data_IF_285861781422
#
_entry.id   IF_285861781422
#
_cell.length_a   1.000
_cell.length_b   1.000
_cell.length_c   1.000
_cell.angle_alpha   90.00
_cell.angle_beta   90.00
_cell.angle_gamma   90.00
#
_symmetry.space_group_name_H-M   'P 1'
#
loop_
_entity.id
_entity.type
_entity.pdbx_description
1 polymer ?
#
# COMPACT_ATOMS: atom_id res chain seq x y z
N UNK A 1 -10.13 22.66 -11.35
CA UNK A 1 -10.51 21.32 -11.24
C UNK A 1 -9.88 20.05 -11.59
N UNK A 2 -9.02 19.77 -12.75
CA UNK A 2 -8.12 18.61 -13.26
C UNK A 2 -7.12 18.46 -12.62
N UNK A 3 -5.99 19.71 -12.01
CA UNK A 3 -5.04 19.69 -10.91
C UNK A 3 -5.09 19.15 -9.94
N UNK A 4 -6.44 19.71 -9.24
CA UNK A 4 -7.16 19.55 -8.12
C UNK A 4 -7.26 17.93 -8.06
N UNK A 5 -7.33 17.46 -8.41
CA UNK A 5 -7.67 15.90 -8.49
C UNK A 5 -6.45 15.08 -8.70
N UNK A 6 -5.26 15.56 -9.27
CA UNK A 6 -3.59 14.75 -8.87
C UNK A 6 -3.59 15.23 -7.67
N UNK A 7 -3.46 16.48 -7.27
CA UNK A 7 -3.12 17.11 -5.98
C UNK A 7 -4.06 16.22 -4.80
N UNK A 8 -5.01 15.92 -5.07
CA UNK A 8 -5.21 15.09 -3.68
C UNK A 8 -5.29 13.70 -3.77
N UNK A 9 -4.49 13.19 -5.00
CA UNK A 9 -4.00 11.72 -4.81
C UNK A 9 -2.47 11.62 -4.43
N UNK A 10 -2.16 12.57 -4.64
CA UNK A 10 -0.73 12.63 -4.28
C UNK A 10 -0.67 13.39 -2.47
N UNK A 11 -1.68 13.67 -2.09
CA UNK A 11 -1.58 14.81 -0.55
C UNK A 11 -2.28 13.23 0.51
N UNK A 12 -2.34 11.90 0.35
CA UNK A 12 -3.22 11.28 1.09
C UNK A 12 -1.92 10.03 1.27
N UNK A 13 -0.91 9.92 1.33
CA UNK A 13 -0.43 8.75 2.04
C UNK A 13 0.31 9.23 2.97
N UNK A 14 -0.13 9.27 4.25
CA UNK A 14 0.47 8.85 5.84
C UNK A 14 -0.32 8.96 7.36
N UNK A 15 -0.39 7.77 8.24
CA UNK A 15 -0.54 7.78 9.62
C UNK A 15 0.27 6.72 10.17
N UNK A 16 0.76 6.54 11.63
CA UNK A 16 -0.45 6.94 12.73
C UNK A 16 1.26 7.48 14.00
N UNK A 17 1.39 7.01 14.45
CA UNK A 17 2.26 7.35 15.73
C UNK A 17 2.63 6.18 16.59
N UNK A 18 3.42 5.80 17.32
CA UNK A 18 4.17 6.23 18.56
C UNK A 18 5.58 6.38 19.10
N UNK A 19 5.99 7.70 19.95
CA UNK A 19 6.88 7.83 21.03
C UNK A 19 8.17 6.36 20.74
N UNK A 20 9.43 7.50 21.08
CA UNK A 20 10.19 7.88 21.63
C UNK A 20 11.51 8.89 21.80
N UNK A 21 12.30 9.41 22.35
CA UNK A 21 13.08 10.39 22.10
C UNK A 21 14.77 9.46 22.23
N UNK A 22 15.90 9.54 21.48
CA UNK A 22 17.00 10.30 22.09
C UNK A 22 18.34 10.48 20.72
N UNK A 23 18.60 11.89 20.22
CA UNK A 23 20.08 11.73 19.89
C UNK A 23 21.07 10.83 19.22
N UNK A 24 21.44 11.47 18.46
CA UNK A 24 22.92 10.91 17.72
C UNK A 24 24.05 11.20 18.32
N UNK A 25 24.85 10.41 18.15
CA UNK A 25 26.09 10.36 18.52
C UNK A 25 27.14 9.45 17.65
N UNK A 26 28.48 9.66 17.72
CA UNK A 26 29.37 9.09 16.33
C UNK A 26 29.62 7.54 16.51
N UNK A 27 29.68 6.91 15.29
CA UNK A 27 29.66 5.15 15.14
C UNK A 27 31.02 5.16 15.92
N UNK A 28 30.97 4.41 17.06
CA UNK A 28 31.40 3.15 17.31
C UNK A 28 31.00 1.81 16.71
N UNK A 29 31.30 1.10 16.54
CA UNK A 29 30.32 -0.38 15.90
C UNK A 29 29.57 -0.71 16.95
N UNK A 30 28.24 -0.06 16.91
CA UNK A 30 26.98 -0.20 18.15
C UNK A 30 26.38 -1.28 17.28
N UNK A 31 26.69 -2.35 17.99
CA UNK A 31 25.82 -3.67 18.27
C UNK A 31 24.32 -3.54 18.36
N UNK A 32 23.23 -3.41 16.71
CA UNK A 32 22.21 -2.95 17.24
C UNK A 32 21.31 -3.90 17.50
N UNK A 33 20.15 -3.69 18.46
CA UNK A 33 19.33 -4.47 19.20
C UNK A 33 18.20 -4.76 18.21
N UNK A 34 17.93 -6.15 18.04
CA UNK A 34 16.59 -6.46 16.92
C UNK A 34 15.70 -7.41 17.31
N UNK A 35 14.41 -7.23 16.96
CA UNK A 35 13.31 -7.84 17.09
C UNK A 35 13.37 -9.62 17.24
N UNK A 36 13.00 -10.29 17.99
CA UNK A 36 12.56 -12.09 18.03
C UNK A 36 11.43 -12.28 16.98
N UNK A 37 10.04 -11.27 16.88
CA UNK A 37 9.10 -10.93 16.19
C UNK A 37 9.20 -10.53 14.76
N UNK A 38 8.21 -10.85 14.48
CA UNK A 38 8.23 -9.92 12.82
C UNK A 38 7.64 -8.34 12.86
N UNK A 39 6.65 -8.34 14.04
CA UNK A 39 5.73 -7.40 14.51
C UNK A 39 6.86 -6.27 15.47
N UNK A 40 7.73 -6.59 15.40
CA UNK A 40 8.99 -5.49 16.43
C UNK A 40 8.66 -5.14 17.85
N UNK A 41 7.62 -5.99 18.10
CA UNK A 41 7.04 -5.74 19.67
C UNK A 41 8.13 -7.02 20.82
N UNK A 42 8.65 -7.78 20.50
CA UNK A 42 9.35 -8.76 21.36
C UNK A 42 10.91 -8.50 20.98
N UNK A 43 11.48 -7.24 21.57
CA UNK A 43 13.16 -7.32 21.55
C UNK A 43 13.90 -7.67 22.59
N UNK A 44 13.40 -8.49 23.29
CA UNK A 44 14.06 -9.18 24.65
C UNK A 44 13.08 -10.72 24.73
N UNK A 45 13.52 -11.49 25.34
CA UNK A 45 12.39 -12.80 25.38
C UNK A 45 13.40 -12.47 27.50
N UNK A 46 12.56 -12.56 28.17
CA UNK A 46 12.98 -12.97 29.53
C UNK A 46 12.50 -14.22 30.25
N UNK A 47 12.87 -14.62 31.07
CA UNK A 47 12.07 -15.23 32.26
C UNK A 47 10.77 -15.70 31.97
N UNK A 48 10.42 -14.80 31.77
CA UNK A 48 8.31 -14.28 32.12
C UNK A 48 7.84 -14.72 30.84
N UNK A 49 8.47 -14.21 29.68
CA UNK A 49 8.32 -14.94 28.11
C UNK A 49 8.66 -16.14 27.82
N UNK A 50 10.23 -16.40 28.32
CA UNK A 50 10.44 -17.99 27.97
C UNK A 50 9.81 -18.88 28.33
N UNK A 51 9.11 -18.89 29.91
CA UNK A 51 8.36 -20.02 30.48
C UNK A 51 6.97 -20.11 29.86
N UNK A 52 6.49 -18.55 29.37
CA UNK A 52 5.14 -18.56 28.51
C UNK A 52 5.44 -19.56 27.50
N UNK A 53 6.22 -19.05 26.49
CA UNK A 53 6.57 -19.64 25.14
C UNK A 53 7.14 -21.27 25.38
N UNK A 54 7.66 -21.71 26.29
CA UNK A 54 8.13 -22.52 26.53
C UNK A 54 9.42 -22.96 25.64
N UNK A 55 10.50 -22.30 25.82
CA UNK A 55 11.24 -21.82 24.95
C UNK A 55 12.47 -21.89 26.21
N UNK A 56 13.82 -22.59 25.91
CA UNK A 56 14.91 -22.39 26.89
C UNK A 56 15.16 -22.91 28.52
N UNK A 57 13.62 -23.67 28.03
CA UNK A 57 13.53 -24.93 29.42
C UNK A 57 14.58 -25.42 29.59
N UNK A 58 15.74 -26.10 29.14
CA UNK A 58 16.83 -26.44 28.83
C UNK A 58 18.14 -25.58 29.31
N UNK A 59 17.76 -24.74 30.18
CA UNK A 59 19.12 -23.73 30.43
C UNK A 59 18.38 -23.46 31.76
N UNK A 60 19.37 -24.25 32.58
CA UNK A 60 19.07 -23.46 34.21
C UNK A 60 19.07 -22.87 34.57
N UNK A 61 18.37 -21.88 35.62
CA UNK A 61 18.61 -20.49 35.75
C UNK A 61 18.45 -19.43 34.53
N UNK A 62 18.23 -19.59 33.37
CA UNK A 62 17.81 -18.76 32.64
C UNK A 62 17.14 -17.67 32.65
N UNK A 63 17.88 -15.96 32.60
CA UNK A 63 17.21 -15.20 33.10
C UNK A 63 16.32 -14.22 31.54
N UNK A 64 17.13 -14.11 30.76
CA UNK A 64 17.02 -13.29 29.32
C UNK A 64 17.66 -13.34 28.27
N UNK A 65 17.17 -13.71 26.97
CA UNK A 65 18.48 -13.23 25.62
C UNK A 65 17.82 -12.15 24.86
N UNK A 66 18.49 -11.60 24.34
CA UNK A 66 18.26 -10.28 23.44
C UNK A 66 19.22 -11.06 22.05
N UNK A 67 18.74 -10.22 20.93
CA UNK A 67 19.74 -10.34 19.36
C UNK A 67 20.17 -8.75 19.11
N UNK A 68 21.35 -9.43 19.08
CA UNK A 68 22.01 -7.43 18.10
C UNK A 68 22.45 -8.08 16.41
N UNK A 69 22.36 -7.18 15.90
CA UNK A 69 22.93 -7.11 14.68
C UNK A 69 24.01 -6.40 14.55
N UNK A 70 25.45 -7.62 14.30
CA UNK A 70 26.50 -7.49 14.37
C UNK A 70 27.36 -7.06 12.79
N UNK A 71 26.81 -7.78 11.80
CA UNK A 71 27.10 -7.06 10.24
C UNK A 71 26.24 -7.38 9.87
N UNK A 72 25.63 -6.93 8.08
CA UNK A 72 25.03 -7.48 7.51
C UNK A 72 23.84 -8.69 7.22
N UNK A 73 24.64 -9.80 7.50
CA UNK A 73 24.54 -10.75 7.21
C UNK A 73 24.52 -11.91 8.67
N UNK A 74 25.27 -11.44 9.96
CA UNK A 74 25.16 -11.79 11.17
C UNK A 74 24.43 -11.29 12.17
N UNK A 75 24.13 -11.85 13.10
CA UNK A 75 23.42 -11.21 14.22
C UNK A 75 24.13 -12.45 15.14
N UNK A 76 24.37 -11.71 16.70
CA UNK A 76 24.35 -12.19 17.92
C UNK A 76 23.42 -12.08 18.90
N UNK A 77 23.00 -13.45 19.71
CA UNK A 77 22.33 -13.64 20.25
C UNK A 77 23.37 -13.76 21.77
N UNK A 78 22.98 -12.63 22.66
CA UNK A 78 23.14 -12.57 23.81
C UNK A 78 22.08 -12.97 25.37
N UNK A 79 22.46 -14.39 25.71
CA UNK A 79 22.08 -15.11 26.66
C UNK A 79 22.31 -15.01 27.99
N UNK A 80 21.65 -14.10 28.93
CA UNK A 80 22.35 -14.27 30.49
C UNK A 80 21.49 -15.31 31.48
N UNK A 81 22.10 -16.13 32.10
CA UNK A 81 21.54 -17.26 32.89
C UNK A 81 22.45 -16.66 34.27
N UNK A 82 21.87 -17.90 35.37
CA UNK A 82 21.99 -17.62 36.85
C UNK A 82 22.70 -19.07 37.08
N UNK A 83 24.26 -19.35 37.90
CA UNK A 83 24.68 -20.22 37.97
C UNK A 83 25.14 -20.26 39.10
N UNK A 84 25.69 -21.17 40.60
CA UNK A 84 26.41 -20.83 41.43
C UNK A 84 26.34 -18.94 42.22
N UNK A 85 24.62 -18.61 42.19
CA UNK A 85 24.29 -17.82 42.36
C UNK A 85 25.64 -16.77 41.65
N UNK A 86 25.70 -16.63 40.45
CA UNK A 86 26.58 -15.60 39.56
C UNK A 86 25.65 -15.52 38.75
N UNK A 87 25.49 -14.17 38.16
CA UNK A 87 24.75 -14.06 36.60
C UNK A 87 26.31 -14.18 35.15
N UNK A 88 25.74 -15.20 34.29
CA UNK A 88 26.53 -15.38 33.24
C UNK A 88 26.40 -14.81 32.19
N UNK A 89 27.19 -14.75 30.95
CA UNK A 89 26.81 -14.14 29.92
C UNK A 89 27.27 -15.08 28.68
N UNK A 90 26.37 -15.55 27.84
CA UNK A 90 26.96 -16.11 26.87
C UNK A 90 26.77 -15.70 25.29
N UNK A 91 27.15 -15.34 24.68
CA UNK A 91 27.27 -14.79 23.16
C UNK A 91 27.40 -16.20 22.29
N UNK A 92 26.29 -15.82 21.27
CA UNK A 92 26.44 -17.05 19.77
C UNK A 92 26.16 -16.26 19.04
N UNK A 93 27.25 -16.40 17.46
CA UNK A 93 26.78 -15.82 16.67
C UNK A 93 25.32 -16.92 15.25
N UNK A 94 24.51 -16.22 14.77
CA UNK A 94 23.62 -16.67 14.13
C UNK A 94 23.80 -16.18 12.65
N UNK A 95 23.98 -17.27 11.85
CA UNK A 95 23.39 -16.21 9.96
C UNK A 95 22.37 -15.94 10.15
N UNK A 96 21.92 -15.28 8.80
CA UNK A 96 20.78 -14.61 9.05
C UNK A 96 19.21 -15.39 8.91
N UNK A 97 20.27 -16.55 8.01
CA UNK A 97 18.94 -17.60 7.86
C UNK A 97 18.83 -18.21 9.40
N UNK A 98 19.66 -18.52 10.41
CA UNK A 98 19.39 -19.24 11.73
C UNK A 98 18.50 -18.26 12.27
N UNK A 99 18.85 -17.10 11.80
CA UNK A 99 18.20 -15.66 12.67
C UNK A 99 16.64 -15.47 12.55
N UNK A 100 16.53 -15.64 10.94
CA UNK A 100 14.93 -15.85 10.16
C UNK A 100 14.08 -16.92 10.73
N UNK A 101 14.86 -18.46 10.89
CA UNK A 101 14.18 -19.28 11.25
C UNK A 101 14.23 -19.17 12.42
N UNK A 102 14.41 -18.60 13.42
CA UNK A 102 14.21 -18.47 14.89
C UNK A 102 13.12 -17.39 15.32
N UNK A 103 12.93 -16.28 14.43
CA UNK A 103 12.07 -15.35 14.40
C UNK A 103 10.75 -15.77 13.68
N UNK A 104 10.54 -16.68 12.77
CA UNK A 104 9.18 -17.14 12.15
C UNK A 104 9.01 -18.52 13.56
N UNK A 105 10.01 -18.82 14.04
CA UNK A 105 9.40 -19.97 15.36
C UNK A 105 9.18 -19.58 16.20
N UNK A 106 9.52 -18.10 16.99
CA UNK A 106 9.01 -17.32 17.86
C UNK A 106 7.53 -16.77 17.58
N UNK A 107 7.44 -16.46 16.11
CA UNK A 107 6.22 -16.05 15.80
C UNK A 107 4.94 -16.98 15.65
N UNK A 108 5.49 -18.44 15.39
CA UNK A 108 4.57 -19.35 15.53
C UNK A 108 4.07 -19.63 17.07
N UNK A 109 5.28 -19.43 18.02
CA UNK A 109 4.73 -19.49 19.41
C UNK A 109 3.69 -18.59 19.83
N UNK A 110 4.03 -17.45 19.52
CA UNK A 110 3.34 -16.00 19.72
C UNK A 110 1.66 -16.48 19.62
N UNK A 111 1.48 -16.92 18.25
CA UNK A 111 0.11 -17.31 17.42
C UNK A 111 -0.70 -18.26 17.96
N UNK A 112 0.24 -18.99 18.56
CA UNK A 112 -0.46 -20.30 19.50
C UNK A 112 -0.45 -19.76 20.84
N UNK A 113 -0.09 -18.95 21.62
CA UNK A 113 -0.64 -18.66 22.97
C UNK A 113 -1.17 -17.25 22.90
N UNK A 114 -2.52 -17.25 22.78
CA UNK A 114 -3.14 -16.16 23.03
C UNK A 114 -2.99 -15.83 24.51
N UNK A 115 -2.92 -14.58 24.95
CA UNK A 115 -3.03 -13.92 25.99
C UNK A 115 -4.26 -14.21 26.51
N UNK A 116 -4.24 -14.84 28.14
CA UNK A 116 -5.35 -14.85 29.28
C UNK A 116 -5.54 -13.06 29.59
N UNK A 117 -6.46 -12.76 28.44
CA UNK A 117 -6.35 -11.02 28.18
C UNK A 117 -6.27 -10.48 26.88
N UNK A 118 -7.12 -11.22 26.30
CA UNK A 118 -5.85 -10.44 24.23
C UNK A 118 -6.12 -9.40 24.37
N UNK A 119 -5.05 -8.32 24.44
CA UNK A 119 -5.32 -7.50 24.10
C UNK A 119 -5.67 -7.27 22.93
N UNK A 120 -6.71 -6.29 22.65
CA UNK A 120 -7.40 -5.98 21.52
C UNK A 120 -6.07 -4.61 20.40
N UNK A 121 -5.66 -5.46 19.65
CA UNK A 121 -4.95 -4.93 18.63
C UNK A 121 -5.41 -4.25 17.76
N UNK A 122 -5.13 -2.74 18.01
CA UNK A 122 -5.62 -1.78 17.12
C UNK A 122 -4.17 -1.28 16.66
N UNK A 123 -3.41 -1.96 15.95
CA UNK A 123 -2.49 -1.43 15.21
C UNK A 123 -2.52 -0.78 14.26
N UNK A 124 -3.81 -1.07 13.22
CA UNK A 124 -4.77 -0.52 12.08
C UNK A 124 -5.90 -0.04 12.29
N UNK A 125 -6.26 0.57 13.39
CA UNK A 125 -7.49 0.99 13.89
C UNK A 125 -7.28 2.67 13.28
N UNK A 126 -6.25 3.28 13.88
CA UNK A 126 -6.30 4.97 13.39
C UNK A 126 -6.34 5.43 11.70
N UNK A 127 -5.24 4.43 11.14
CA UNK A 127 -5.48 4.00 9.58
C UNK A 127 -6.76 3.90 8.52
N UNK A 128 -7.21 2.43 9.82
CA UNK A 128 -8.53 2.43 8.97
C UNK A 128 -9.34 3.32 9.08
N UNK A 129 -9.90 3.93 9.69
CA UNK A 129 -10.88 5.12 10.08
C UNK A 129 -10.71 6.54 9.24
N UNK A 130 -9.18 6.57 9.06
CA UNK A 130 -8.66 7.12 7.82
C UNK A 130 -9.27 6.99 6.70
N UNK A 131 -8.67 6.01 6.52
CA UNK A 131 -8.81 5.25 4.94
C UNK A 131 -10.48 5.35 4.37
N UNK A 132 -11.25 4.70 5.31
CA UNK A 132 -12.58 4.48 5.12
C UNK A 132 -13.09 6.49 5.16
N UNK A 133 -13.13 7.43 6.00
CA UNK A 133 -12.77 8.20 5.55
C UNK A 133 -12.53 9.39 3.89
N UNK A 134 -11.62 8.60 3.72
CA UNK A 134 -11.09 9.38 2.32
C UNK A 134 -11.77 8.52 1.00
N UNK A 135 -12.00 6.87 1.33
CA UNK A 135 -12.69 6.26 0.27
C UNK A 135 -14.04 7.43 0.07
N UNK A 136 -14.34 7.44 1.20
CA UNK A 136 -16.12 7.76 1.70
C UNK A 136 -15.86 9.13 0.98
N UNK A 137 -15.11 10.17 0.54
CA UNK A 137 -14.86 11.79 0.54
C UNK A 137 -14.67 11.80 -0.64
N UNK A 138 -13.88 10.59 -1.55
CA UNK A 138 -13.22 10.73 -2.62
C UNK A 138 -14.31 9.26 -3.94
N UNK A 139 -15.05 8.32 -3.20
CA UNK A 139 -15.87 7.72 -4.08
C UNK A 139 -17.31 7.34 -3.50
N UNK A 140 -17.32 7.50 -2.60
CA UNK A 140 -19.16 7.27 -1.92
C UNK A 140 -19.67 8.40 -2.16
N UNK A 141 -19.12 9.78 -1.26
CA UNK A 141 -19.81 10.64 -1.21
C UNK A 141 -20.20 11.59 -2.51
N UNK A 142 -19.08 11.48 -4.46
CA UNK A 142 -19.95 11.64 -5.41
C UNK A 142 -21.00 10.68 -5.78
N UNK A 143 -20.71 9.44 -5.77
CA UNK A 143 -21.58 8.35 -6.00
C UNK A 143 -23.10 8.48 -5.42
N UNK A 144 -23.27 8.62 -4.13
CA UNK A 144 -24.34 9.19 -3.60
C UNK A 144 -25.12 10.41 -3.99
N UNK A 145 -24.17 11.65 -4.57
CA UNK A 145 -24.84 12.47 -4.90
C UNK A 145 -25.37 11.91 -6.50
N UNK A 146 -24.43 11.20 -7.23
CA UNK A 146 -25.21 10.60 -8.61
C UNK A 146 -26.30 9.92 -8.62
N UNK A 147 -26.83 9.49 -7.23
CA UNK A 147 -28.24 8.63 -6.56
C UNK A 147 -29.84 9.74 -6.60
N UNK A 148 -29.11 11.31 -6.42
CA UNK A 148 -30.20 12.19 -6.46
C UNK A 148 -31.10 12.53 -7.68
N UNK A 149 -32.66 12.54 -7.49
CA UNK A 149 -33.07 13.15 -8.61
C UNK A 149 -32.40 14.26 -9.18
N UNK A 150 -32.72 14.12 -10.96
CA UNK A 150 -32.56 15.18 -11.41
C UNK A 150 -33.22 16.35 -10.83
N UNK A 151 -32.54 17.73 -11.13
CA UNK A 151 -32.92 19.28 -10.57
C UNK A 151 -32.64 19.06 -9.05
N UNK A 152 -31.92 18.15 -8.22
CA UNK A 152 -32.04 18.24 -6.70
C UNK A 152 -31.11 19.66 -6.89
N UNK A 153 -31.54 20.11 -5.65
CA UNK A 153 -30.60 21.41 -5.27
C UNK A 153 -29.58 21.46 -4.83
N UNK A 154 -28.17 22.23 -5.10
CA UNK A 154 -26.98 21.99 -4.65
C UNK A 154 -26.47 22.41 -3.48
N UNK A 155 -27.42 22.67 -2.40
CA UNK A 155 -27.52 22.58 -1.09
C UNK A 155 -27.85 20.81 -0.94
N UNK A 156 -28.23 20.43 -1.08
CA UNK A 156 -28.96 19.07 -0.88
C UNK A 156 -27.80 17.83 -1.54
N UNK A 157 -27.66 17.90 -2.61
CA UNK A 157 -26.26 17.63 -2.81
C UNK A 157 -24.93 17.50 -2.04
N UNK A 158 -24.79 18.87 -1.71
CA UNK A 158 -23.97 18.62 -0.78
C UNK A 158 -23.59 18.50 0.60
N UNK A 159 -25.00 18.43 1.06
CA UNK A 159 -25.45 17.62 2.26
C UNK A 159 -25.20 16.38 2.51
N UNK A 160 -25.83 15.76 0.91
CA UNK A 160 -25.49 14.39 0.46
C UNK A 160 -23.98 14.10 0.56
N UNK A 161 -23.13 14.54 -0.31
CA UNK A 161 -21.79 14.50 0.21
C UNK A 161 -21.34 14.49 1.60
N UNK A 162 -21.23 15.59 2.35
CA UNK A 162 -21.04 15.70 3.32
C UNK A 162 -21.01 14.91 4.61
N UNK A 163 -22.86 14.20 4.80
CA UNK A 163 -23.28 12.98 5.28
C UNK A 163 -22.67 11.73 4.80
N UNK A 164 -22.72 11.58 3.64
CA UNK A 164 -22.02 10.33 3.00
C UNK A 164 -20.49 9.99 3.33
N UNK A 165 -19.35 11.30 3.17
CA UNK A 165 -17.86 10.92 3.47
C UNK A 165 -18.00 11.46 5.23
N UNK A 166 -18.56 12.05 6.23
CA UNK A 166 -18.84 11.48 7.64
C UNK A 166 -18.75 10.24 8.44
N UNK A 167 -20.05 10.11 7.61
CA UNK A 167 -20.54 8.31 7.48
C UNK A 167 -19.17 7.15 7.28
N UNK A 168 -18.53 7.68 6.69
CA UNK A 168 -17.20 6.95 6.38
C UNK A 168 -16.00 6.90 7.53
N UNK A 169 -16.47 7.93 8.52
CA UNK A 169 -16.06 7.73 9.96
C UNK A 169 -16.44 7.36 10.74
N UNK A 170 -17.54 7.95 10.79
CA UNK A 170 -18.38 7.93 12.33
C UNK A 170 -18.99 6.71 12.26
N UNK A 171 -19.54 5.99 11.35
CA UNK A 171 -19.87 4.60 11.20
C UNK A 171 -18.99 2.76 11.07
N UNK A 172 -17.63 3.13 10.74
CA UNK A 172 -16.78 2.26 11.28
C UNK A 172 -16.12 2.89 12.36
N UNK A 173 -16.30 3.91 12.86
CA UNK A 173 -15.42 4.39 14.39
C UNK A 173 -16.95 3.49 15.22
N UNK A 174 -17.82 3.52 15.27
CA UNK A 174 -18.97 3.08 16.68
C UNK A 174 -18.48 1.83 16.31
N UNK A 175 -18.85 1.05 14.69
CA UNK A 175 -18.87 -0.72 14.55
C UNK A 175 -17.62 -1.36 15.17
N UNK A 176 -16.63 -0.26 15.79
CA UNK A 176 -15.16 -1.18 16.16
C UNK A 176 -14.73 -0.42 17.12
N UNK A 177 -15.28 -0.01 17.61
CA UNK A 177 -15.28 0.53 19.30
C UNK A 177 -14.23 -0.97 20.14
N UNK A 178 -15.06 -2.13 20.14
CA UNK A 178 -14.56 -2.71 21.00
C UNK A 178 -14.00 -3.90 20.05
N UNK A 179 -13.35 -3.57 18.32
CA UNK A 179 -13.47 -4.97 17.90
C UNK A 179 -11.23 -4.57 17.71
N UNK A 180 -10.89 -5.76 17.12
CA UNK A 180 -9.29 -5.69 16.84
C UNK A 180 -9.14 -5.18 15.60
N UNK A 181 -8.51 -4.35 15.14
CA UNK A 181 -8.17 -3.65 14.09
C UNK A 181 -6.83 -3.82 13.82
N UNK A 182 -6.41 -4.82 12.79
CA UNK A 182 -4.83 -5.07 12.62
C UNK A 182 -5.06 -4.17 11.41
N UNK A 183 -3.19 -3.77 11.28
CA UNK A 183 -2.58 -2.81 10.25
C UNK A 183 -3.38 -3.63 8.59
N UNK A 184 -2.99 -4.90 9.02
CA UNK A 184 -3.55 -5.40 7.61
C UNK A 184 -4.58 -5.94 7.13
N UNK A 185 -5.70 -5.76 8.16
CA UNK A 185 -7.27 -5.44 8.16
C UNK A 185 -7.38 -4.09 7.48
N UNK A 186 -6.95 -2.94 7.59
CA UNK A 186 -6.76 -1.42 7.70
C UNK A 186 -6.80 -1.65 6.26
N UNK A 187 -5.35 -1.84 5.69
CA UNK A 187 -4.65 -1.87 4.24
C UNK A 187 -5.69 -2.90 3.43
N UNK A 188 -5.95 -3.80 3.47
CA UNK A 188 -6.29 -4.60 2.58
C UNK A 188 -8.07 -4.16 2.88
N UNK A 189 -8.98 -3.48 3.65
CA UNK A 189 -10.20 -3.17 3.87
C UNK A 189 -10.16 -2.13 2.33
N UNK A 190 -9.38 -0.64 3.05
CA UNK A 190 -8.70 0.27 1.91
C UNK A 190 -8.55 -0.30 0.55
N UNK A 191 -7.91 -0.95 0.58
CA UNK A 191 -7.93 -0.88 -1.17
C UNK A 191 -8.69 -2.10 -2.00
N UNK A 192 -9.39 -2.71 -1.04
CA UNK A 192 -10.76 -3.72 -1.96
C UNK A 192 -11.90 -2.80 -1.38
N UNK A 193 -11.93 -1.83 -0.75
CA UNK A 193 -12.98 -0.76 -1.10
C UNK A 193 -12.97 -0.04 -2.50
N UNK A 194 -11.77 0.07 -3.08
CA UNK A 194 -11.54 0.82 -4.60
C UNK A 194 -11.43 -0.40 -5.89
N UNK A 195 -11.10 -1.51 -5.55
CA UNK A 195 -11.05 -3.15 -5.95
C UNK A 195 -13.12 -3.18 -5.95
N UNK A 196 -13.75 -3.15 -5.23
CA UNK A 196 -15.53 -3.51 -5.10
C UNK A 196 -16.00 -2.09 -5.93
N UNK A 197 -15.38 -1.01 -5.93
CA UNK A 197 -15.77 -0.06 -6.53
C UNK A 197 -15.54 -0.53 -8.05
N UNK A 198 -14.75 -0.84 -8.61
CA UNK A 198 -14.66 -1.11 -9.71
C UNK A 198 -15.22 -2.51 -10.07
N UNK A 199 -15.27 -3.69 -9.66
CA UNK A 199 -15.65 -4.57 -9.46
C UNK A 199 -17.62 -4.44 -9.35
N UNK A 200 -18.31 -3.58 -8.68
CA UNK A 200 -19.62 -2.95 -8.87
C UNK A 200 -19.91 -2.61 -10.32
N UNK A 201 -18.84 -1.70 -10.95
CA UNK A 201 -19.13 -1.04 -12.00
C UNK A 201 -19.63 -1.90 -13.43
N UNK A 202 -18.43 -3.14 -13.36
CA UNK A 202 -18.75 -3.86 -14.15
C UNK A 202 -19.71 -4.74 -13.92
N UNK A 203 -19.87 -5.74 -12.60
CA UNK A 203 -21.09 -5.57 -12.53
C UNK A 203 -22.61 -5.35 -12.86
N UNK A 204 -22.45 -4.36 -13.28
CA UNK A 204 -24.03 -3.83 -13.64
C UNK A 204 -24.33 -3.87 -15.27
N UNK A 205 -22.57 -3.90 -15.69
CA UNK A 205 -22.29 -4.37 -17.48
C UNK A 205 -22.83 -5.21 -17.75
N UNK A 206 -22.60 -6.38 -17.33
CA UNK A 206 -22.58 -8.14 -17.22
C UNK A 206 -24.04 -8.01 -16.79
N UNK A 207 -24.70 -7.57 -15.61
CA UNK A 207 -26.14 -8.14 -15.25
C UNK A 207 -27.12 -7.32 -16.22
N UNK A 208 -26.69 -6.50 -17.28
CA UNK A 208 -27.66 -6.03 -17.89
C UNK A 208 -28.65 -5.24 -17.81
N UNK A 209 -28.54 -4.76 -16.75
CA UNK A 209 -29.07 -3.37 -15.93
C UNK A 209 -29.61 -1.98 -16.87
N UNK A 210 -30.37 -2.73 -17.74
CA UNK A 210 -30.90 -1.84 -19.01
C UNK A 210 -31.87 -0.35 -18.78
N UNK A 211 -32.38 -0.49 -17.66
CA UNK A 211 -33.20 0.62 -17.07
C UNK A 211 -32.55 1.90 -17.65
N UNK A 212 -33.24 3.53 -18.12
CA UNK A 212 -33.06 4.18 -18.92
C UNK A 212 -32.73 5.12 -17.47
N UNK A 213 -32.80 5.02 -16.50
CA UNK A 213 -32.28 5.65 -15.21
C UNK A 213 -30.32 5.53 -14.82
N UNK A 214 -29.45 6.18 -15.40
CA UNK A 214 -28.46 6.22 -15.44
C UNK A 214 -28.06 5.99 -13.74
N UNK A 215 -28.38 5.68 -12.67
CA UNK A 215 -27.99 5.51 -11.41
C UNK A 215 -27.59 4.01 -11.18
N UNK A 216 -27.80 3.42 -12.22
CA UNK A 216 -27.57 1.95 -11.45
C UNK A 216 -26.06 1.63 -11.42
N UNK A 217 -25.28 2.09 -12.65
CA UNK A 217 -23.44 2.38 -12.29
C UNK A 217 -23.56 2.96 -10.87
N UNK A 218 -23.68 4.15 -10.11
CA UNK A 218 -22.97 4.53 -9.08
C UNK A 218 -23.51 3.92 -7.70
N UNK A 219 -24.87 2.96 -8.09
CA UNK A 219 -25.00 2.26 -6.93
C UNK A 219 -24.45 1.38 -6.72
N UNK A 220 -24.47 0.42 -7.74
CA UNK A 220 -23.80 -0.58 -8.09
C UNK A 220 -22.12 -0.95 -7.39
N UNK A 221 -21.47 0.62 -8.27
CA UNK A 221 -19.97 0.10 -7.97
C UNK A 221 -20.34 1.28 -6.08
N UNK A 222 -20.86 1.93 -5.66
CA UNK A 222 -20.97 2.19 -4.41
C UNK A 222 -21.33 1.00 -3.67
N UNK A 223 -22.64 0.04 -3.67
CA UNK A 223 -21.77 -1.12 -3.19
C UNK A 223 -21.26 -2.11 -3.28
N UNK A 224 -20.54 -2.17 -4.00
CA UNK A 224 -19.60 -2.96 -4.47
C UNK A 224 -18.20 -2.26 -3.31
N UNK A 225 -17.84 -1.52 -3.28
CA UNK A 225 -16.66 -0.23 -2.79
C UNK A 225 -17.03 -0.75 -1.07
N UNK A 226 -18.42 -0.60 -0.79
CA UNK A 226 -18.62 -1.02 0.72
C UNK A 226 -18.48 -2.29 0.91
N UNK A 227 -19.14 -2.95 -0.06
CA UNK A 227 -18.89 -5.10 0.36
C UNK A 227 -17.15 -5.26 0.38
N UNK A 228 -16.22 -4.69 -0.84
CA UNK A 228 -15.30 -4.65 -1.03
C UNK A 228 -14.47 -4.31 0.89
N UNK A 229 -14.85 -2.93 0.95
CA UNK A 229 -14.39 -2.72 2.25
C UNK A 229 -14.39 -3.76 2.99
N UNK A 230 -15.77 -4.30 3.79
CA UNK A 230 -15.92 -4.97 4.67
C UNK A 230 -15.43 -6.68 4.19
N UNK A 231 -15.46 -7.00 3.08
CA UNK A 231 -14.67 -8.44 2.83
C UNK A 231 -13.43 -8.54 2.77
N UNK A 232 -12.26 -7.20 2.67
CA UNK A 232 -11.38 -7.22 2.81
C UNK A 232 -10.68 -7.39 4.25
N UNK A 233 -11.31 -6.24 5.25
CA UNK A 233 -11.47 -6.05 6.34
C UNK A 233 -11.75 -8.05 7.40
N UNK A 234 -12.67 -8.27 7.10
CA UNK A 234 -13.22 -9.90 7.31
C UNK A 234 -11.89 -10.49 6.54
N UNK A 235 -11.40 -10.78 5.36
CA UNK A 235 -10.58 -11.52 5.37
C UNK A 235 -8.89 -11.25 5.89
N UNK A 236 -8.69 -10.19 5.74
CA UNK A 236 -7.48 -10.35 6.73
C UNK A 236 -7.45 -10.39 7.59
N UNK A 237 -8.85 -10.16 8.70
CA UNK A 237 -8.95 -10.67 9.69
C UNK A 237 -8.69 -12.17 10.19
N UNK A 238 -9.42 -13.16 9.56
CA UNK A 238 -10.11 -14.43 9.06
C UNK A 238 -8.63 -15.22 9.38
N UNK A 239 -7.69 -14.17 7.82
CA UNK A 239 -6.44 -15.02 7.81
C UNK A 239 -5.06 -14.67 8.33
N UNK A 240 -4.72 -13.54 9.80
CA UNK A 240 -4.03 -12.90 10.63
C UNK A 240 -3.25 -12.15 9.11
N UNK A 241 -3.59 -11.46 8.10
CA UNK A 241 -2.70 -11.16 7.70
C UNK A 241 -1.87 -10.02 7.99
N UNK A 242 -0.38 -9.99 7.98
CA UNK A 242 0.43 -8.86 7.67
C UNK A 242 0.37 -7.72 7.04
N UNK A 243 0.96 -6.76 7.67
CA UNK A 243 0.43 -4.99 6.26
C UNK A 243 1.02 -5.32 5.03
N UNK A 244 2.22 -5.55 4.79
CA UNK A 244 2.90 -5.84 3.85
C UNK A 244 2.23 -7.03 2.72
N UNK A 245 1.82 -7.71 3.49
CA UNK A 245 0.85 -9.05 2.63
C UNK A 245 -0.50 -8.81 2.30
N UNK A 246 -1.58 -8.08 2.63
CA UNK A 246 -2.56 -7.44 3.08
C UNK A 246 -2.18 -6.04 1.63
N UNK A 247 -1.24 -5.30 1.64
CA UNK A 247 -0.85 -4.03 0.59
C UNK A 247 -0.73 -5.19 -0.67
N UNK A 248 0.01 -5.95 -0.46
CA UNK A 248 0.55 -7.12 -1.99
C UNK A 248 -0.53 -7.65 -2.39
N UNK A 249 -1.32 -8.25 -1.60
CA UNK A 249 -2.52 -8.88 -1.69
C UNK A 249 -3.83 -7.79 -2.77
N UNK A 250 -4.18 -6.93 -2.15
CA UNK A 250 -4.61 -6.12 -3.10
C UNK A 250 -3.70 -5.68 -4.57
N UNK A 251 -2.85 -5.37 -4.36
CA UNK A 251 -2.08 -4.77 -5.52
C UNK A 251 -1.77 -5.50 -6.68
N UNK A 252 -1.83 -6.86 -6.46
CA UNK A 252 -1.73 -8.68 -7.22
C UNK A 252 -2.87 -8.52 -7.85
N UNK A 253 -4.03 -8.12 -6.88
CA UNK A 253 -5.52 -8.13 -7.32
C UNK A 253 -5.68 -7.18 -8.56
N UNK A 254 -5.28 -5.90 -8.70
CA UNK A 254 -5.39 -4.86 -9.59
C UNK A 254 -4.51 -5.04 -10.89
N UNK A 255 -4.00 -5.51 -10.18
CA UNK A 255 -2.62 -6.43 -11.81
C UNK A 255 -3.34 -7.50 -12.66
N UNK A 256 -4.33 -8.32 -11.72
CA UNK A 256 -4.66 -9.73 -11.99
C UNK A 256 -5.72 -9.05 -13.18
N UNK A 257 -6.42 -8.02 -12.81
CA UNK A 257 -8.25 -7.62 -12.91
C UNK A 257 -7.26 -7.09 -14.70
N UNK A 258 -6.27 -6.20 -14.65
CA UNK A 258 -5.61 -5.32 -15.97
C UNK A 258 -5.38 -6.45 -16.98
N UNK A 259 -4.61 -7.15 -16.50
CA UNK A 259 -3.98 -8.53 -16.95
C UNK A 259 -5.18 -9.10 -17.26
N UNK A 260 -5.88 -9.42 -16.96
CA UNK A 260 -7.35 -10.31 -17.34
C UNK A 260 -8.15 -9.53 -18.45
N UNK A 261 -8.30 -8.48 -18.53
CA UNK A 261 -9.02 -7.82 -19.03
C UNK A 261 -7.94 -7.80 -20.62
N UNK A 262 -7.37 -7.20 -20.41
CA UNK A 262 -5.95 -6.67 -21.82
C UNK A 262 -5.48 -8.44 -21.87
N UNK A 263 -5.46 -9.69 -21.52
CA UNK A 263 -5.24 -10.60 -22.40
C UNK A 263 -6.34 -11.03 -22.75
N UNK A 264 -7.85 -11.11 -22.72
CA UNK A 264 -8.78 -11.29 -22.98
C UNK A 264 -9.12 -10.27 -24.28
N UNK A 265 -8.66 -9.07 -24.11
CA UNK A 265 -8.92 -8.17 -25.33
C UNK A 265 -7.56 -8.80 -26.55
N UNK A 266 -6.73 -9.28 -25.84
CA UNK A 266 -6.06 -9.60 -27.41
C UNK A 266 -6.50 -10.80 -28.04
N UNK A 267 -7.18 -11.70 -27.21
CA UNK A 267 -7.91 -13.21 -28.12
C UNK A 267 -9.20 -12.70 -28.93
N UNK A 268 -9.86 -11.93 -28.53
CA UNK A 268 -10.72 -11.90 -29.16
C UNK A 268 -11.05 -10.85 -29.91
N UNK A 269 -11.53 -11.41 -31.74
CA UNK A 269 -11.27 -10.45 -32.73
C UNK A 269 -12.25 -8.99 -32.76
N UNK A 270 -11.84 -8.01 -32.93
CA UNK A 270 -12.19 -6.36 -32.85
C UNK A 270 -12.88 -6.23 -34.37
N UNK A 271 -12.21 -6.16 -35.30
CA UNK A 271 -12.43 -6.01 -36.73
C UNK A 271 -13.99 -6.54 -36.90
N UNK A 272 -14.63 -6.14 -37.95
CA UNK A 272 -16.02 -6.24 -38.50
C UNK A 272 -17.40 -6.48 -37.58
N UNK A 273 -16.76 -6.12 -36.64
CA UNK A 273 -17.85 -6.24 -34.87
C UNK A 273 -19.02 -5.34 -35.24
N UNK A 274 -20.38 -6.07 -35.51
CA UNK A 274 -21.34 -4.56 -35.28
C UNK A 274 -21.56 -4.39 -33.46
N UNK A 275 -22.53 -3.51 -33.76
CA UNK A 275 -22.77 -2.60 -31.76
C UNK A 275 -23.27 -3.93 -30.82
N UNK A 276 -23.79 -4.99 -31.26
CA UNK A 276 -24.56 -6.09 -30.62
C UNK A 276 -23.49 -7.14 -30.00
N UNK A 277 -22.35 -7.38 -31.32
CA UNK A 277 -20.87 -8.04 -31.15
C UNK A 277 -20.20 -7.38 -30.07
N UNK A 278 -19.93 -6.06 -30.63
CA UNK A 278 -19.30 -5.11 -29.47
C UNK A 278 -18.92 -5.32 -28.15
N UNK A 279 -20.87 -4.81 -27.87
CA UNK A 279 -21.45 -4.74 -26.24
C UNK A 279 -20.66 -6.44 -25.87
N UNK A 280 -20.99 -7.57 -26.61
CA UNK A 280 -20.52 -8.68 -25.82
C UNK A 280 -19.03 -9.23 -25.65
N UNK A 281 -18.41 -8.60 -26.50
CA UNK A 281 -17.10 -8.61 -26.46
C UNK A 281 -16.10 -8.29 -25.65
N UNK A 282 -16.82 -6.55 -25.47
CA UNK A 282 -16.65 -5.76 -24.24
C UNK A 282 -17.17 -6.43 -22.83
N UNK A 283 -18.07 -6.91 -22.51
CA UNK A 283 -18.63 -7.58 -21.40
C UNK A 283 -17.35 -8.97 -20.64
N UNK A 284 -17.07 -10.10 -22.12
CA UNK A 284 -16.28 -10.97 -21.79
C UNK A 284 -14.57 -10.57 -21.35
N UNK A 285 -14.00 -9.33 -21.85
CA UNK A 285 -12.92 -8.53 -21.62
C UNK A 285 -13.41 -8.02 -19.82
N UNK A 286 -14.53 -7.34 -19.30
CA UNK A 286 -15.14 -6.94 -18.57
C UNK A 286 -14.93 -7.87 -17.07
N UNK A 287 -15.50 -9.04 -17.65
CA UNK A 287 -15.76 -10.57 -17.44
C UNK A 287 -14.42 -11.00 -16.72
N UNK A 288 -13.38 -10.84 -17.85
CA UNK A 288 -12.38 -11.39 -17.73
C UNK A 288 -11.37 -10.52 -16.53
N UNK A 289 -11.53 -9.24 -16.80
CA UNK A 289 -11.05 -8.21 -15.83
C UNK A 289 -11.41 -8.70 -13.84
N UNK A 290 -12.94 -9.15 -14.06
CA UNK A 290 -13.31 -9.09 -12.67
C UNK A 290 -12.41 -10.67 -11.97
N UNK A 291 -12.70 -11.79 -12.74
CA UNK A 291 -12.17 -12.66 -12.54
C UNK A 291 -10.49 -12.82 -12.32
N UNK A 292 -10.04 -11.67 -13.12
CA UNK A 292 -8.57 -11.68 -13.35
C UNK A 292 -7.96 -10.97 -11.65
N UNK A 293 -8.75 -9.84 -10.70
CA UNK A 293 -8.93 -9.71 -10.02
C UNK A 293 -8.50 -10.50 -8.77
N UNK A 294 -9.94 -11.15 -9.01
CA UNK A 294 -10.23 -12.16 -7.89
C UNK A 294 -8.63 -13.30 -8.28
N UNK A 295 -8.08 -13.59 -9.17
CA UNK A 295 -7.28 -14.74 -9.66
C UNK A 295 -5.64 -13.95 -9.57
N UNK A 296 -5.50 -13.33 -9.34
CA UNK A 296 -4.31 -12.02 -8.81
C UNK A 296 -4.23 -12.44 -7.66
N UNK A 297 -5.37 -11.80 -6.63
CA UNK A 297 -5.43 -12.39 -5.29
C UNK A 297 -5.21 -13.03 -4.51
N UNK A 298 -5.62 -14.00 -5.34
CA UNK A 298 -6.05 -15.58 -4.95
C UNK A 298 -4.18 -16.17 -5.09
N UNK A 299 -3.50 -15.91 -6.56
CA UNK A 299 -2.28 -16.21 -6.84
C UNK A 299 -1.29 -15.66 -5.63
N UNK A 300 -1.94 -14.71 -4.98
CA UNK A 300 -0.62 -14.01 -4.52
C UNK A 300 -1.00 -14.15 -3.28
N UNK A 301 -2.11 -14.79 -2.20
CA UNK A 301 -2.40 -15.42 -1.13
C UNK A 301 -1.70 -16.86 -1.19
N UNK A 302 -1.65 -17.62 -2.08
CA UNK A 302 -1.02 -19.10 -1.84
C UNK A 302 1.01 -19.20 -2.32
N UNK A 303 1.02 -17.62 -2.32
CA UNK A 303 2.75 -17.54 -2.82
C UNK A 303 3.16 -16.61 -2.02
N UNK A 304 2.62 -15.81 -1.58
CA UNK A 304 3.29 -14.72 -0.37
C UNK A 304 3.28 -15.02 0.66
N UNK A 305 4.42 -15.45 1.22
CA UNK A 305 4.97 -16.01 2.54
C UNK A 305 4.53 -14.46 3.29
N UNK A 306 4.52 -14.18 4.67
CA UNK A 306 4.85 -13.18 5.46
C UNK A 306 6.34 -12.62 5.37
N UNK A 307 7.00 -12.90 4.51
CA UNK A 307 8.50 -12.27 4.65
C UNK A 307 8.53 -11.15 3.97
N UNK A 308 7.68 -10.22 3.86
CA UNK A 308 7.17 -8.58 2.93
C UNK A 308 7.29 -7.91 4.27
N UNK A 309 7.46 -6.61 4.46
CA UNK A 309 7.58 -5.53 5.19
C UNK A 309 6.67 -5.09 4.42
N UNK A 310 6.12 -4.16 5.37
CA UNK A 310 4.98 -2.78 4.78
C UNK A 310 5.94 -2.12 3.95
N UNK A 311 7.14 -1.86 4.74
CA UNK A 311 8.09 -0.95 3.04
C UNK A 311 8.28 -1.52 2.16
N UNK A 312 8.77 -2.71 2.04
CA UNK A 312 8.84 -3.57 0.64
C UNK A 312 7.69 -3.53 -0.28
N UNK A 313 6.53 -3.92 0.57
CA UNK A 313 4.98 -3.49 -0.25
C UNK A 313 4.95 -2.31 -0.92
N UNK A 314 5.24 -1.54 -0.30
CA UNK A 314 5.56 0.06 -0.96
C UNK A 314 6.08 0.58 -2.11
N UNK A 315 7.36 -0.40 -2.05
CA UNK A 315 8.74 -0.24 -2.56
C UNK A 315 8.07 -0.70 -4.03
N UNK A 316 7.68 -1.83 -3.75
CA UNK A 316 7.17 -2.71 -5.00
C UNK A 316 6.17 -1.84 -5.94
N UNK A 317 5.20 -1.82 -4.93
CA UNK A 317 3.93 -0.91 -5.57
C UNK A 317 4.45 0.28 -6.64
N UNK A 318 5.32 0.98 -6.00
CA UNK A 318 6.03 1.76 -6.68
C UNK A 318 6.71 1.79 -7.36
N UNK A 319 7.75 0.84 -8.07
CA UNK A 319 8.26 0.35 -8.75
C UNK A 319 7.42 -0.49 -10.24
N UNK A 320 6.67 -1.07 -9.61
CA UNK A 320 5.34 -1.61 -10.50
C UNK A 320 4.51 -0.66 -11.29
N UNK A 321 4.14 0.42 -10.82
CA UNK A 321 3.52 1.43 -11.40
C UNK A 321 4.91 2.52 -12.23
N UNK A 322 5.91 2.41 -11.62
CA UNK A 322 6.87 2.93 -12.69
C UNK A 322 7.01 2.22 -14.12
N UNK A 323 7.41 0.59 -13.92
CA UNK A 323 7.51 0.09 -14.90
C UNK A 323 5.79 -0.18 -15.61
N UNK A 324 4.70 0.13 -15.42
CA UNK A 324 3.64 0.47 -15.88
C UNK A 324 3.62 1.75 -17.08
N UNK A 325 4.14 2.72 -16.40
CA UNK A 325 4.15 4.10 -16.97
C UNK A 325 5.63 4.05 -17.86
N UNK A 326 6.49 3.34 -18.24
CA UNK A 326 7.43 2.93 -18.84
C UNK A 326 6.92 1.83 -19.93
N UNK A 327 5.93 1.06 -19.87
CA UNK A 327 5.54 0.47 -20.67
C UNK A 327 4.82 1.84 -21.84
N UNK A 328 3.69 2.24 -21.22
CA UNK A 328 2.83 3.44 -21.65
C UNK A 328 3.85 4.49 -22.08
N UNK A 329 4.83 4.41 -21.75
CA UNK A 329 6.10 5.32 -22.28
C UNK A 329 6.25 4.94 -23.92
N UNK A 330 6.61 3.88 -23.77
CA UNK A 330 7.49 2.57 -24.85
C UNK A 330 6.45 2.52 -26.24
N UNK A 331 5.04 2.72 -25.67
CA UNK A 331 4.09 2.14 -26.33
C UNK A 331 3.61 4.13 -27.26
N UNK A 332 4.09 4.78 -26.40
CA UNK A 332 3.72 5.89 -27.38
C UNK A 332 4.78 6.30 -28.48
N UNK A 333 6.00 5.71 -28.36
CA UNK A 333 7.16 6.10 -29.43
C UNK A 333 6.59 5.23 -30.42
N UNK A 334 5.76 4.10 -30.39
CA UNK A 334 5.26 2.99 -31.66
C UNK A 334 5.00 3.81 -32.48
N UNK A 335 4.87 3.82 -34.22
CA UNK A 335 3.76 4.30 -34.91
C UNK A 335 2.27 3.99 -34.51
N UNK A 336 1.21 4.55 -34.86
CA UNK A 336 0.08 4.60 -34.75
C UNK A 336 -0.47 3.37 -35.43
N UNK A 337 -0.99 2.17 -34.88
CA UNK A 337 -0.97 0.66 -35.73
C UNK A 337 -1.88 0.40 -36.72
N UNK A 338 -1.43 0.52 -38.24
CA UNK A 338 -1.97 0.23 -39.02
C UNK A 338 -3.29 -0.96 -39.48
N UNK A 339 -3.32 -2.07 -38.22
CA UNK A 339 -3.96 -3.09 -38.08
C UNK A 339 -4.50 -3.34 -36.87
N UNK A 340 -5.76 -4.15 -36.68
CA UNK A 340 -5.85 -4.59 -35.20
C UNK A 340 -4.71 -5.88 -35.14
N UNK A 341 -4.04 -6.14 -35.54
CA UNK A 341 -2.96 -7.61 -35.05
C UNK A 341 -2.22 -6.55 -34.63
N UNK A 342 -1.32 -5.56 -35.23
CA UNK A 342 -0.38 -4.81 -34.98
C UNK A 342 -0.55 -3.67 -33.72
N UNK A 343 -1.78 -3.52 -33.33
CA UNK A 343 -2.05 -2.91 -32.20
C UNK A 343 -2.27 -3.61 -30.68
N UNK A 344 -2.86 -5.10 -31.26
CA UNK A 344 -2.61 -6.46 -30.03
C UNK A 344 -1.35 -7.09 -30.03
N UNK A 345 -0.05 -6.58 -30.94
CA UNK A 345 1.16 -6.66 -30.74
C UNK A 345 1.68 -5.88 -29.70
N UNK A 346 1.44 -4.74 -30.08
CA UNK A 346 1.64 -3.40 -29.10
C UNK A 346 1.42 -3.79 -27.89
N UNK A 347 0.06 -4.34 -27.19
CA UNK A 347 -0.58 -4.29 -26.00
C UNK A 347 -0.37 -5.55 -25.48
N UNK A 348 0.55 -6.27 -26.05
CA UNK A 348 1.09 -7.71 -26.04
C UNK A 348 1.92 -7.84 -25.47
N UNK A 349 3.19 -6.82 -26.10
CA UNK A 349 4.84 -6.34 -25.54
C UNK A 349 4.38 -5.69 -24.28
N UNK A 350 3.47 -4.31 -24.37
CA UNK A 350 3.32 -3.77 -22.96
C UNK A 350 3.54 -4.58 -21.66
N UNK A 351 2.25 -5.14 -22.21
CA UNK A 351 2.17 -6.94 -21.06
C UNK A 351 3.11 -7.38 -20.68
N UNK A 352 4.19 -7.81 -21.78
CA UNK A 352 5.58 -8.81 -21.30
C UNK A 352 6.32 -7.81 -20.84
N UNK A 353 6.45 -6.56 -21.36
CA UNK A 353 7.11 -5.66 -20.52
C UNK A 353 7.20 -5.39 -19.09
N UNK A 354 5.71 -5.11 -18.71
CA UNK A 354 5.45 -4.64 -17.38
C UNK A 354 5.56 -5.79 -16.42
N UNK A 355 5.35 -7.32 -16.82
CA UNK A 355 5.37 -8.06 -16.15
C UNK A 355 6.72 -8.87 -16.16
N UNK A 356 7.44 -8.58 -17.08
CA UNK A 356 9.45 -8.81 -16.51
C UNK A 356 9.58 -7.66 -15.68
N UNK A 357 9.00 -6.30 -15.50
CA UNK A 357 9.36 -5.32 -14.58
C UNK A 357 8.30 -5.64 -13.23
N UNK A 358 7.23 -5.97 -13.12
CA UNK A 358 6.55 -6.96 -11.63
C UNK A 358 7.51 -7.67 -11.15
N UNK A 359 7.98 -9.16 -11.77
CA UNK A 359 8.66 -10.01 -11.83
C UNK A 359 10.50 -9.46 -10.85
N UNK A 360 11.15 -8.25 -11.68
CA UNK A 360 12.21 -7.93 -11.37
C UNK A 360 12.01 -7.32 -10.30
N UNK A 361 10.88 -6.22 -9.60
CA UNK A 361 10.32 -5.68 -8.49
C UNK A 361 10.46 -6.55 -7.35
N UNK A 362 9.69 -7.77 -7.89
CA UNK A 362 9.68 -8.63 -6.39
C UNK A 362 11.37 -9.65 -6.00
N UNK A 363 11.64 -9.72 -7.14
CA UNK A 363 13.27 -10.16 -6.75
C UNK A 363 14.11 -9.23 -6.02
N UNK A 364 13.65 -7.83 -6.20
CA UNK A 364 14.60 -6.89 -5.72
C UNK A 364 14.18 -6.55 -4.27
N UNK A 365 13.12 -6.55 -4.07
CA UNK A 365 12.76 -6.37 -2.57
C UNK A 365 12.29 -7.96 -1.52
N UNK A 366 12.94 -9.14 -1.97
CA UNK A 366 13.07 -9.66 -1.47
C UNK A 366 14.76 -9.97 -0.78
N UNK A 367 14.92 -9.86 0.19
CA UNK A 367 14.55 -9.71 1.64
C UNK A 367 14.96 -8.23 2.23
N UNK A 368 14.57 -7.50 1.86
CA UNK A 368 14.98 -5.82 2.13
C UNK A 368 14.85 -5.33 3.61
N UNK A 369 13.46 -6.02 3.99
CA UNK A 369 13.08 -5.77 5.49
C UNK A 369 13.00 -4.02 5.82
N UNK A 370 12.79 -3.25 4.68
CA UNK A 370 12.14 -1.32 4.73
C UNK A 370 11.21 -1.48 5.51
N UNK A 371 11.46 -0.37 6.43
CA UNK A 371 10.46 -0.09 7.59
C UNK A 371 9.49 1.22 6.62
N UNK A 372 8.24 1.22 7.23
CA UNK A 372 7.33 1.87 6.69
C UNK A 372 7.73 3.04 5.87
N UNK A 373 8.70 3.85 6.37
CA UNK A 373 9.01 5.38 6.55
C UNK A 373 9.97 4.71 5.38
N UNK A 374 10.86 4.10 5.13
CA UNK A 374 11.51 3.29 4.02
C UNK A 374 10.71 3.27 2.97
N UNK A 375 9.55 2.91 2.76
CA UNK A 375 8.97 2.52 1.49
C UNK A 375 8.39 3.77 1.25
N UNK A 376 7.86 4.67 2.08
CA UNK A 376 7.57 5.82 1.82
C UNK A 376 8.59 7.40 1.65
N UNK A 377 9.83 6.76 1.79
CA UNK A 377 10.83 7.31 1.67
C UNK A 377 10.81 7.15 -0.14
N UNK A 378 11.11 5.99 -0.67
CA UNK A 378 10.69 5.60 -2.10
C UNK A 378 10.00 6.02 -2.47
N UNK A 379 8.42 6.29 -2.25
CA UNK A 379 7.37 6.85 -2.84
C UNK A 379 7.45 8.31 -3.11
N UNK A 380 8.14 8.73 -2.18
CA UNK A 380 8.11 10.25 -2.14
C UNK A 380 9.79 10.57 -2.80
N UNK A 381 10.50 10.12 -2.96
CA UNK A 381 11.78 10.29 -3.92
C UNK A 381 11.57 10.42 -5.32
N UNK A 382 10.72 9.11 -5.22
CA UNK A 382 9.98 8.82 -7.19
C UNK A 382 9.24 10.10 -7.32
N UNK A 383 8.22 10.55 -6.76
CA UNK A 383 7.66 11.64 -7.00
C UNK A 383 8.17 12.93 -7.04
N UNK A 384 9.10 13.24 -6.20
CA UNK A 384 9.97 14.56 -6.49
C UNK A 384 10.82 14.18 -7.18
N UNK A 385 11.33 12.82 -7.43
CA UNK A 385 12.02 12.52 -9.24
C UNK A 385 10.85 13.48 -10.47
N UNK A 386 9.83 12.56 -10.37
CA UNK A 386 8.98 13.40 -11.31
C UNK A 386 8.92 14.27 -11.67
N UNK A 387 8.63 15.43 -10.37
CA UNK A 387 8.61 16.73 -10.67
C UNK A 387 10.12 17.61 -10.94
N UNK A 388 10.96 16.86 -10.77
CA UNK A 388 12.25 17.31 -11.38
C UNK A 388 12.29 17.18 -12.75
N UNK A 389 11.41 16.13 -13.09
CA UNK A 389 11.55 15.67 -14.71
C UNK A 389 10.33 16.41 -15.37
N UNK A 390 9.25 16.99 -14.80
CA UNK A 390 8.51 17.75 -15.10
C UNK A 390 9.17 19.56 -15.09
N UNK A 391 10.04 19.73 -14.36
CA UNK A 391 10.69 21.19 -14.14
C UNK A 391 11.47 21.50 -15.49
N UNK A 392 12.36 20.08 -15.73
CA UNK A 392 12.81 19.72 -17.37
C UNK A 392 12.27 20.49 -18.47
N UNK A 393 11.09 19.18 -18.26
CA UNK A 393 10.39 20.00 -19.20
C UNK A 393 9.71 20.90 -19.90
N UNK A 394 9.06 21.14 -18.75
CA UNK A 394 9.19 23.26 -19.10
C UNK A 394 9.84 23.75 -19.13
N UNK A 395 11.58 23.75 -18.72
CA UNK A 395 12.47 24.44 -18.93
C UNK A 395 13.35 24.27 -20.66
N UNK A 396 12.77 23.34 -20.99
CA UNK A 396 13.63 22.76 -22.50
C UNK A 396 12.32 22.71 -23.39
N UNK A 397 10.79 22.78 -23.06
CA UNK A 397 9.77 22.78 -23.94
C UNK A 397 9.65 22.50 -25.30
N UNK A 398 9.82 21.00 -25.03
CA UNK A 398 9.61 20.11 -26.01
C UNK A 398 8.97 20.50 -26.99
N UNK A 399 8.77 19.75 -27.62
CA UNK A 399 7.62 20.18 -29.18
C UNK A 399 6.52 18.81 -29.34
N UNK A 400 6.79 18.29 -27.96
CA UNK A 400 6.03 16.74 -28.00
C UNK A 400 5.71 16.13 -26.65
N UNK A 401 4.39 15.86 -26.66
CA UNK A 401 4.05 15.43 -25.39
C UNK A 401 4.56 14.34 -24.98
N UNK A 402 4.59 13.04 -25.62
CA UNK A 402 6.01 11.78 -25.65
C UNK A 402 7.12 12.21 -25.10
N UNK A 403 8.27 12.95 -25.55
CA UNK A 403 8.89 14.11 -24.84
C UNK A 403 8.84 13.92 -23.20
N UNK A 404 7.88 15.02 -23.36
CA UNK A 404 7.70 15.95 -21.79
C UNK A 404 6.98 14.50 -20.80
N UNK A 405 6.70 13.60 -21.30
CA UNK A 405 5.86 12.08 -20.75
C UNK A 405 7.33 11.42 -19.99
N UNK A 406 8.13 11.55 -21.03
CA UNK A 406 9.37 10.84 -21.18
C UNK A 406 10.54 11.22 -19.84
N UNK A 407 10.84 12.61 -19.67
CA UNK A 407 11.43 13.49 -18.95
C UNK A 407 10.86 13.53 -17.33
N UNK A 408 9.44 13.26 -17.14
CA UNK A 408 8.71 12.44 -16.15
C UNK A 408 8.85 11.29 -15.41
N UNK A 409 8.88 10.46 -16.47
CA UNK A 409 9.05 9.57 -16.27
C UNK A 409 11.02 9.00 -15.46
N UNK A 410 11.35 9.37 -16.52
CA UNK A 410 13.11 9.18 -16.33
C UNK A 410 13.11 10.07 -15.05
N UNK A 411 13.08 11.28 -14.48
CA UNK A 411 12.69 11.62 -13.23
C UNK A 411 12.37 10.74 -12.28
N UNK A 412 11.24 10.51 -12.31
CA UNK A 412 10.62 9.06 -11.47
C UNK A 412 11.72 7.90 -11.45
N UNK A 413 12.03 7.07 -12.19
CA UNK A 413 12.88 5.81 -12.07
C UNK A 413 14.37 6.75 -11.28
N UNK A 414 14.65 7.88 -11.70
CA UNK A 414 15.88 8.57 -11.14
C UNK A 414 15.59 8.96 -9.55
N UNK A 415 14.19 9.28 -9.05
CA UNK A 415 14.30 9.82 -7.75
C UNK A 415 14.13 8.66 -6.95
N UNK A 416 13.20 7.47 -7.40
CA UNK A 416 13.47 6.15 -7.39
C UNK A 416 14.40 5.52 -6.66
N UNK A 417 15.59 5.27 -7.63
CA UNK A 417 16.58 4.85 -7.58
C UNK A 417 17.35 5.53 -6.87
N UNK A 418 17.83 6.56 -7.12
CA UNK A 418 18.51 7.69 -5.64
C UNK A 418 17.87 7.55 -4.21
N UNK A 419 16.75 7.35 -4.01
CA UNK A 419 16.23 7.11 -2.30
C UNK A 419 16.23 5.30 -2.43
N UNK A 420 15.77 4.34 -2.65
CA UNK A 420 16.03 2.70 -2.52
C UNK A 420 17.80 2.95 -2.36
N UNK A 421 18.47 3.08 -3.05
CA UNK A 421 19.78 2.89 -2.84
C UNK A 421 20.87 3.50 -1.62
N UNK A 422 20.07 4.77 -1.42
CA UNK A 422 20.03 5.34 0.02
C UNK A 422 19.98 4.70 1.02
N UNK A 423 18.78 3.96 1.17
CA UNK A 423 18.06 3.21 2.25
C UNK A 423 18.59 1.92 2.44
N UNK A 424 18.02 1.25 1.61
CA UNK A 424 18.46 -0.18 1.18
C UNK A 424 19.44 -0.60 2.68
N UNK A 425 19.25 -1.36 3.36
CA UNK A 425 20.27 -2.07 4.09
C UNK A 425 20.68 -1.40 5.24
N UNK A 426 20.43 0.13 5.04
CA UNK A 426 20.61 1.21 6.16
C UNK A 426 19.14 0.74 7.91
N UNK A 427 18.11 0.11 7.40
CA UNK A 427 17.15 -0.12 7.75
C UNK A 427 16.78 1.46 9.35
N UNK A 428 16.36 2.17 8.05
CA UNK A 428 15.68 3.73 9.30
C UNK A 428 14.67 3.52 9.98
N UNK A 429 15.17 2.71 11.39
CA UNK A 429 13.86 2.79 12.59
C UNK A 429 13.81 3.88 12.83
N UNK A 430 13.08 4.79 11.63
CA UNK A 430 12.98 6.86 12.12
C UNK A 430 11.31 6.65 12.24
N UNK A 431 10.39 7.23 13.45
CA UNK A 431 9.23 7.66 13.38
C UNK A 431 9.12 8.86 12.38
N UNK A 432 8.90 8.82 11.34
CA UNK A 432 8.69 10.29 10.14
C UNK A 432 7.46 10.60 10.59
N UNK A 433 7.61 11.80 11.93
CA UNK A 433 6.45 12.59 12.39
C UNK A 433 5.70 13.53 11.44
N UNK A 434 4.12 13.21 11.06
CA UNK A 434 3.40 14.31 10.13
C UNK A 434 3.01 14.92 10.74
N UNK A 435 3.29 16.58 10.90
CA UNK A 435 2.54 17.18 11.35
C UNK A 435 1.68 18.00 10.34
N UNK A 436 0.64 18.21 10.55
CA UNK A 436 -0.40 18.61 9.84
C UNK A 436 -0.68 19.79 10.68
N UNK A 437 -1.13 20.83 9.96
CA UNK A 437 -1.14 22.78 10.04
C UNK A 437 -2.66 22.69 9.62
N UNK A 438 -3.67 22.60 10.22
CA UNK A 438 -4.95 23.25 9.36
C UNK A 438 -5.32 24.70 9.13
N UNK A 439 -4.41 25.13 10.51
CA UNK A 439 -4.55 26.56 10.25
C UNK A 439 -3.91 27.08 9.25
N UNK A 440 -2.75 26.49 8.33
CA UNK A 440 -2.36 27.14 7.73
C UNK A 440 -2.54 27.36 6.28
N UNK A 441 -3.96 26.52 6.07
CA UNK A 441 -5.27 26.87 5.30
C UNK A 441 -5.76 28.10 5.57
N UNK A 442 -5.91 28.17 6.49
CA UNK A 442 -6.62 29.43 6.43
C UNK A 442 -5.78 30.28 6.45
N UNK A 443 -4.36 30.74 7.06
CA UNK A 443 -3.22 31.64 6.24
C UNK A 443 -3.58 31.85 4.99
N UNK A 444 -3.36 30.56 4.13
CA UNK A 444 -3.40 30.72 2.86
C UNK A 444 -4.35 31.25 2.09
N UNK A 445 -5.50 30.54 2.74
CA UNK A 445 -6.88 31.88 2.31
C UNK A 445 -6.92 33.03 2.41
N UNK A 446 -6.30 33.40 4.00
CA UNK A 446 -6.03 34.81 4.25
C UNK A 446 -4.65 35.71 3.52
N UNK A 447 -3.74 35.11 3.07
CA UNK A 447 -2.83 35.47 2.22
C UNK A 447 -3.41 35.63 0.80
N UNK A 448 -4.02 35.13 0.23
CA UNK A 448 -4.89 35.09 -1.27
C UNK A 448 -5.87 36.47 -0.99
N UNK A 449 -6.21 36.76 -0.25
CA UNK A 449 -7.31 37.03 0.10
C UNK A 449 -6.97 38.95 0.18
N UNK A 450 -6.32 39.00 1.07
CA UNK A 450 -5.15 40.26 1.55
C UNK A 450 -4.06 41.00 0.65
N UNK A 451 -3.80 39.65 -0.67
CA UNK A 451 -2.37 40.13 -1.62
C UNK A 451 -1.21 39.87 -0.53
N UNK A 452 -1.10 39.27 0.80
CA UNK A 452 -0.30 39.18 1.63
C UNK A 452 0.65 37.82 1.48
N UNK A 453 1.95 38.03 0.98
CA UNK A 453 2.73 37.03 0.82
C UNK A 453 3.43 36.12 2.19
N UNK A 454 2.33 35.57 2.69
CA UNK A 454 2.35 34.19 3.79
C UNK A 454 3.00 33.06 3.28
N UNK A 455 3.88 32.82 3.89
CA UNK A 455 4.51 30.88 4.02
C UNK A 455 4.37 30.56 5.06
N UNK A 456 3.22 29.58 5.46
CA UNK A 456 2.94 28.74 6.37
C UNK A 456 2.78 27.13 6.11
N UNK A 457 3.68 26.43 6.85
CA UNK A 457 3.97 24.74 6.34
C UNK A 457 2.13 24.32 6.43
N UNK A 458 1.30 23.66 5.58
CA UNK A 458 0.20 22.70 5.32
C UNK A 458 0.82 21.36 6.48
N UNK A 459 1.96 20.97 6.22
CA UNK A 459 2.88 19.88 6.61
C UNK A 459 4.20 20.33 6.59
N UNK A 460 4.78 19.71 8.01
CA UNK A 460 6.15 19.57 8.47
C UNK A 460 6.66 17.78 8.38
N UNK A 461 7.05 17.56 7.97
CA UNK A 461 7.75 15.93 8.00
C UNK A 461 8.92 16.26 9.09
N UNK A 462 9.24 15.70 10.07
CA UNK A 462 10.34 15.37 10.92
C UNK A 462 10.46 13.93 11.15
N UNK A 463 11.85 14.08 10.79
CA UNK A 463 12.42 12.29 11.28
C UNK A 463 12.94 12.34 12.68
#
# INVERSE_FOLDING_TARGET
>A
MKILLIINTILFLQVNTDTLSEVYYAEEFRKEQVSFDSDGNLIEITEKEANRLKIFQNIEGFLKVSVYKSSPSEYTIELHYKEDSKIYMRDSTLSEVDFMSLRATIDSLLLLQPEKGLKLDRSGWGLFLLAQLQVASSEWGPLAISLLPEGTSQEVSLATYLLTSASGFFVPFYLTLDRPITLGQALLSYSWAHQGYYAGFVLRDLLNFTDTYDRTYPATALAGSVLGSWSGYSFAGKYNLSAGRGDLLAWTGYWGGIYGGLGTFLLIPWEDSNEDELRWKLKIVELSGLLGLGYGSYLWYTKAKDIYSYGDALAYRTYTLLSALTTLNILFYLPEPDSEWEMKGYIAAGMAINGIGMWKGLRLFTPVDLGFVDGLAVTGGTIAGSLVGSAIAVLTKPDDGKKVFSMILAGGWAGYGLTYEIIKGKGVSGDARLQLYPESFACLWISKRTNTPLSAPIISLSF
#
